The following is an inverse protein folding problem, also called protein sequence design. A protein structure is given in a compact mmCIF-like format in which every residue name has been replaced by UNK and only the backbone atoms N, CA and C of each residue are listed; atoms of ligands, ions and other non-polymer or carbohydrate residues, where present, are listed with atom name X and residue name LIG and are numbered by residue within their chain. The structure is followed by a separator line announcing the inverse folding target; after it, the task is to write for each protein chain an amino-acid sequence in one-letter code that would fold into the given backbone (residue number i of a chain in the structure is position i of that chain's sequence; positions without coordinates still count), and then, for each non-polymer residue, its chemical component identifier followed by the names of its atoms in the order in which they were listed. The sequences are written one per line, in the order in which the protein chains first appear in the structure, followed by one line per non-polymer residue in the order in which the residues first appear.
data_IF_133157900089
#
_entry.id   IF_133157900089
#
_cell.length_a   1.000
_cell.length_b   1.000
_cell.length_c   1.000
_cell.angle_alpha   90.00
_cell.angle_beta   90.00
_cell.angle_gamma   90.00
#
_symmetry.space_group_name_H-M   'P 1'
#
loop_
_entity.id
_entity.type
_entity.pdbx_description
1 polymer ?
#
# COMPACT_ATOMS: atom_id res chain seq x y z
N UNK A 1 15.77 -9.12 -21.61
CA UNK A 1 14.62 -8.39 -20.76
C UNK A 1 13.91 -9.35 -20.57
N UNK A 2 13.09 -9.35 -19.08
CA UNK A 2 12.18 -10.27 -19.16
C UNK A 2 10.49 -9.57 -19.53
N UNK A 3 10.10 -10.32 -20.72
CA UNK A 3 9.46 -9.99 -21.59
C UNK A 3 7.56 -10.81 -20.75
N UNK A 4 6.80 -9.00 -20.07
CA UNK A 4 5.79 -9.23 -19.53
C UNK A 4 4.41 -9.23 -20.32
N UNK A 5 3.53 -10.08 -20.21
CA UNK A 5 2.35 -10.26 -20.74
C UNK A 5 1.51 -9.04 -20.84
N UNK A 6 0.56 -8.33 -21.46
CA UNK A 6 -0.12 -7.46 -21.47
C UNK A 6 -1.88 -8.03 -21.25
N UNK A 7 -2.80 -6.96 -20.42
CA UNK A 7 -4.05 -7.39 -20.31
C UNK A 7 -4.89 -7.81 -20.79
N UNK A 8 -4.69 -9.30 -21.05
CA UNK A 8 -6.35 -9.59 -22.36
C UNK A 8 -7.74 -9.58 -21.75
N UNK A 9 -8.23 -9.38 -22.68
CA UNK A 9 -10.60 -9.40 -22.39
C UNK A 9 -10.27 -10.49 -21.03
N UNK A 10 -9.61 -11.89 -21.62
CA UNK A 10 -10.33 -12.77 -20.04
C UNK A 10 -10.28 -12.43 -18.56
N UNK A 11 -8.73 -12.17 -19.16
CA UNK A 11 -7.95 -11.25 -17.75
C UNK A 11 -8.92 -10.57 -16.59
N UNK A 12 -9.26 -9.61 -17.84
CA UNK A 12 -10.00 -7.94 -17.71
C UNK A 12 -11.44 -8.59 -17.24
N UNK A 13 -12.31 -9.42 -17.63
CA UNK A 13 -13.47 -10.14 -17.11
C UNK A 13 -13.19 -10.18 -15.85
N UNK A 14 -12.35 -11.23 -15.28
CA UNK A 14 -11.77 -11.86 -14.76
C UNK A 14 -11.74 -10.93 -13.28
N UNK A 15 -11.27 -9.80 -13.57
CA UNK A 15 -11.21 -8.50 -12.82
C UNK A 15 -12.39 -8.38 -12.41
N UNK A 16 -13.03 -7.75 -13.46
CA UNK A 16 -14.95 -7.45 -13.42
C UNK A 16 -15.46 -8.67 -12.44
N UNK A 17 -15.40 -9.47 -12.14
CA UNK A 17 -15.98 -10.73 -11.77
C UNK A 17 -16.09 -10.87 -10.38
N UNK A 18 -14.40 -10.91 -10.28
CA UNK A 18 -13.94 -10.49 -8.48
C UNK A 18 -14.21 -9.41 -7.84
N UNK A 19 -13.96 -8.22 -8.38
CA UNK A 19 -14.28 -7.09 -7.74
C UNK A 19 -15.74 -6.07 -8.24
N UNK A 20 -15.82 -6.41 -8.87
CA UNK A 20 -17.30 -5.46 -9.48
C UNK A 20 -16.83 -4.32 -10.58
N UNK A 21 -17.03 -3.82 -11.44
CA UNK A 21 -17.30 -2.94 -12.56
C UNK A 21 -16.89 -1.45 -12.22
N UNK A 22 -17.08 -0.71 -10.93
CA UNK A 22 -16.95 0.17 -9.90
C UNK A 22 -15.10 0.32 -9.59
N UNK A 23 -15.05 -1.39 -9.85
CA UNK A 23 -13.35 -1.28 -8.60
C UNK A 23 -12.40 -1.15 -9.85
N UNK A 24 -13.11 -1.46 -10.65
CA UNK A 24 -11.64 -2.01 -12.32
C UNK A 24 -11.63 -0.54 -13.69
N UNK A 25 -10.83 0.06 -13.24
CA UNK A 25 -10.75 1.17 -13.91
C UNK A 25 -9.82 1.18 -15.26
N UNK A 26 -10.25 1.00 -16.37
CA UNK A 26 -10.07 0.51 -17.82
C UNK A 26 -9.52 2.29 -18.96
N UNK A 27 -10.24 2.88 -18.45
CA UNK A 27 -10.28 4.01 -19.22
C UNK A 27 -9.26 4.95 -19.52
N UNK A 28 -8.76 5.34 -20.53
CA UNK A 28 -7.23 6.44 -20.13
C UNK A 28 -7.18 7.41 -19.44
N UNK A 29 -8.65 8.53 -19.16
CA UNK A 29 -8.92 9.58 -18.40
C UNK A 29 -7.91 9.42 -16.77
N UNK A 30 -8.99 7.81 -16.73
CA UNK A 30 -8.83 7.65 -15.23
C UNK A 30 -7.61 7.18 -14.94
N UNK A 31 -7.13 6.23 -15.66
CA UNK A 31 -5.93 6.12 -15.45
C UNK A 31 -4.44 6.52 -15.58
N UNK A 32 -4.43 7.64 -16.19
CA UNK A 32 -3.24 8.69 -16.42
C UNK A 32 -3.29 9.44 -15.28
N UNK A 33 -4.26 9.62 -13.80
CA UNK A 33 -4.56 9.90 -12.73
C UNK A 33 -3.48 9.08 -11.73
N UNK A 34 -3.23 7.89 -12.37
CA UNK A 34 -2.51 7.13 -11.30
C UNK A 34 -0.96 6.51 -12.25
N UNK A 35 -0.79 7.61 -13.41
CA UNK A 35 0.12 7.60 -14.41
C UNK A 35 1.12 8.43 -13.65
N UNK A 36 1.09 9.49 -12.66
CA UNK A 36 2.30 10.03 -12.09
C UNK A 36 2.64 10.37 -10.43
N UNK A 37 3.65 10.28 -10.17
CA UNK A 37 3.48 10.90 -8.56
C UNK A 37 4.46 12.28 -8.55
N UNK A 38 5.06 12.37 -7.63
CA UNK A 38 5.25 13.84 -7.42
C UNK A 38 6.46 13.68 -8.01
N UNK A 39 7.40 12.88 -8.46
CA UNK A 39 8.79 12.54 -9.64
C UNK A 39 8.35 13.59 -10.63
N UNK A 40 9.06 14.24 -10.74
CA UNK A 40 9.00 15.39 -12.25
C UNK A 40 9.30 14.84 -13.54
N UNK A 41 8.39 15.17 -14.68
CA UNK A 41 8.64 14.35 -15.58
C UNK A 41 8.46 13.24 -16.24
N UNK A 42 7.74 12.29 -15.08
CA UNK A 42 7.95 10.97 -14.91
C UNK A 42 6.03 10.67 -15.35
N UNK A 43 5.97 9.62 -16.42
CA UNK A 43 4.00 9.72 -16.46
C UNK A 43 3.94 8.12 -16.77
N UNK A 44 3.79 7.15 -15.98
CA UNK A 44 3.99 5.22 -16.37
C UNK A 44 2.46 4.98 -15.96
N UNK A 45 1.07 5.04 -16.95
CA UNK A 45 -0.06 4.49 -15.84
C UNK A 45 -0.34 3.43 -16.55
N UNK A 46 -1.01 2.58 -15.55
CA UNK A 46 -1.03 1.14 -15.54
C UNK A 46 -2.10 0.59 -16.81
N UNK A 47 -2.15 -0.44 -17.48
CA UNK A 47 -2.92 -1.21 -18.14
C UNK A 47 -4.23 -1.12 -17.51
N UNK A 48 -4.86 -1.67 -16.48
CA UNK A 48 -5.64 -1.47 -15.30
C UNK A 48 -5.66 -1.19 -14.05
N UNK A 49 -5.98 -0.62 -13.61
CA UNK A 49 -6.83 -0.28 -12.03
C UNK A 49 -7.58 -0.85 -11.64
N UNK A 50 -6.78 -1.86 -10.86
CA UNK A 50 -8.02 -2.39 -9.68
C UNK A 50 -8.24 -1.95 -7.98
N UNK A 51 -9.11 -2.15 -7.45
CA UNK A 51 -9.57 -1.25 -6.05
C UNK A 51 -9.88 -2.28 -5.39
N UNK A 52 -9.22 -3.32 -4.81
CA UNK A 52 -9.74 -4.31 -4.06
C UNK A 52 -10.07 -3.93 -2.92
N UNK A 53 -11.21 -4.53 -1.86
CA UNK A 53 -11.55 -4.10 -0.67
C UNK A 53 -11.29 -4.63 0.19
N UNK A 54 -10.23 -6.10 0.28
CA UNK A 54 -10.01 -7.37 0.80
C UNK A 54 -8.85 -7.71 0.79
N UNK A 55 -7.61 -8.35 1.98
CA UNK A 55 -6.59 -8.91 1.71
C UNK A 55 -7.00 -10.01 0.47
N UNK A 56 -8.19 -10.72 0.74
CA UNK A 56 -7.91 -12.47 -0.39
C UNK A 56 -8.36 -11.85 -1.68
N UNK A 57 -9.20 -10.52 -1.75
CA UNK A 57 -9.12 -10.09 -3.38
C UNK A 57 -7.55 -9.70 -3.56
N UNK A 58 -6.70 -9.35 -2.91
CA UNK A 58 -5.00 -8.44 -3.31
C UNK A 58 -4.33 -10.07 -3.58
N UNK A 59 -4.72 -10.88 -2.71
CA UNK A 59 -4.36 -12.27 -2.94
C UNK A 59 -4.65 -12.88 -4.27
N UNK A 60 -5.98 -12.77 -4.37
CA UNK A 60 -6.29 -13.40 -5.69
C UNK A 60 -6.11 -12.57 -7.26
N UNK A 61 -6.10 -11.71 -7.02
CA UNK A 61 -5.17 -10.60 -8.11
C UNK A 61 -3.67 -11.24 -8.15
N UNK A 62 -2.93 -10.96 -7.10
CA UNK A 62 -1.90 -11.29 -6.98
C UNK A 62 -1.31 -12.77 -7.58
N UNK A 63 -2.24 -14.13 -7.12
CA UNK A 63 -2.32 -15.07 -7.79
C UNK A 63 -2.30 -14.93 -9.78
N UNK A 64 -3.72 -14.15 -10.34
CA UNK A 64 -3.55 -13.94 -11.58
C UNK A 64 -3.14 -13.62 -12.45
N UNK A 65 -1.77 -12.47 -11.68
CA UNK A 65 -0.72 -11.38 -12.11
C UNK A 65 0.33 -12.74 -12.26
N UNK A 66 0.36 -13.53 -11.50
CA UNK A 66 1.86 -14.51 -11.52
C UNK A 66 1.35 -15.74 -12.47
N UNK A 67 0.20 -15.97 -12.78
CA UNK A 67 -0.06 -17.48 -13.61
C UNK A 67 -0.13 -16.73 -15.02
N UNK A 68 -0.73 -15.25 -15.13
CA UNK A 68 -0.25 -14.72 -16.71
C UNK A 68 0.87 -13.57 -16.63
N UNK A 69 1.83 -14.02 -16.11
CA UNK A 69 3.02 -13.57 -15.96
C UNK A 69 3.05 -11.91 -16.17
N UNK A 70 1.92 -11.14 -15.67
CA UNK A 70 1.43 -9.78 -15.91
C UNK A 70 2.25 -9.04 -14.79
N UNK A 71 2.77 -7.55 -14.63
CA UNK A 71 3.57 -6.52 -13.74
C UNK A 71 2.27 -6.19 -13.04
N UNK A 72 2.48 -6.17 -11.42
CA UNK A 72 2.09 -5.17 -10.86
C UNK A 72 2.37 -4.13 -9.79
N UNK A 73 2.02 -3.24 -9.56
CA UNK A 73 2.09 -2.30 -9.02
C UNK A 73 1.59 -1.66 -8.15
N UNK A 74 1.88 -1.85 -7.20
CA UNK A 74 0.79 -1.31 -5.88
C UNK A 74 0.63 0.53 -5.59
N UNK A 75 0.05 0.94 -5.82
CA UNK A 75 -0.28 2.15 -5.55
C UNK A 75 -1.16 2.74 -4.27
N UNK A 76 -0.52 3.46 -3.54
CA UNK A 76 -0.81 4.67 -2.23
C UNK A 76 -1.61 6.03 -3.17
N UNK A 77 -1.08 6.97 -2.14
CA UNK A 77 -1.54 8.60 -2.55
C UNK A 77 -0.46 9.02 -3.34
N UNK A 78 0.20 8.28 -3.82
CA UNK A 78 1.22 8.95 -5.31
C UNK A 78 1.56 10.10 -4.70
N UNK A 79 2.23 10.65 -3.35
CA UNK A 79 2.37 11.77 -2.82
C UNK A 79 4.56 11.58 -2.43
N UNK A 80 4.86 10.43 -3.43
CA UNK A 80 6.20 9.79 -3.45
C UNK A 80 7.22 10.47 -4.61
N UNK A 81 8.55 10.91 -4.29
CA UNK A 81 9.01 11.54 -5.16
C UNK A 81 10.46 10.43 -5.71
N UNK A 82 10.24 8.82 -6.07
CA UNK A 82 10.68 7.97 -5.75
C UNK A 82 10.24 7.48 -7.29
N UNK A 83 9.41 7.59 -7.80
CA UNK A 83 8.79 7.02 -9.03
C UNK A 83 8.46 5.28 -8.35
N UNK A 84 8.29 4.97 -7.23
CA UNK A 84 7.85 4.04 -7.02
C UNK A 84 6.75 3.12 -6.81
N UNK A 85 5.41 4.16 -7.13
CA UNK A 85 4.52 3.84 -7.60
C UNK A 85 3.84 3.90 -9.00
N UNK A 86 4.76 3.86 -9.90
CA UNK A 86 4.80 4.18 -11.14
C UNK A 86 4.88 2.82 -12.03
N UNK A 87 3.64 2.91 -12.68
CA UNK A 87 3.69 0.68 -13.48
C UNK A 87 4.63 1.21 -14.64
N UNK A 88 6.52 1.40 -14.94
CA UNK A 88 6.95 1.53 -15.91
C UNK A 88 6.60 0.21 -16.53
N UNK A 89 6.36 -1.09 -16.57
CA UNK A 89 5.96 -1.74 -17.48
C UNK A 89 4.63 -2.47 -17.97
N UNK A 90 3.69 -1.04 -17.74
CA UNK A 90 2.41 -1.25 -17.61
C UNK A 90 1.74 -2.69 -16.74
N UNK A 91 0.48 -2.94 -17.25
CA UNK A 91 0.14 -4.20 -16.30
C UNK A 91 -0.93 -3.68 -15.52
N UNK A 92 -1.26 -4.54 -14.16
CA UNK A 92 -1.64 -3.91 -13.15
C UNK A 92 -1.45 -2.82 -12.15
N UNK A 93 -2.37 -1.66 -11.67
CA UNK A 93 -1.95 -1.06 -11.03
C UNK A 93 -3.23 -1.86 -9.78
N UNK A 94 -2.59 -1.74 -8.75
CA UNK A 94 -3.13 -1.99 -7.23
C UNK A 94 -3.80 -0.72 -6.52
N UNK A 95 -4.45 -0.01 -6.43
CA UNK A 95 -4.57 1.09 -5.71
C UNK A 95 -5.44 0.29 -3.97
N UNK A 96 -4.13 0.75 -3.25
CA UNK A 96 -5.16 0.96 -1.88
C UNK A 96 -5.89 1.56 -1.42
N UNK A 97 -6.69 2.27 -1.71
CA UNK A 97 -6.98 3.67 -1.02
C UNK A 97 -8.61 3.26 -0.56
N UNK A 98 -8.96 1.86 -0.41
CA UNK A 98 -10.09 1.04 0.07
C UNK A 98 -9.84 0.53 1.42
N UNK A 99 -8.42 0.52 1.65
CA UNK A 99 -8.04 -0.26 3.26
C UNK A 99 -7.96 0.87 4.14
N UNK A 100 -8.73 1.96 3.83
CA UNK A 100 -8.35 3.31 5.11
C UNK A 100 -9.39 3.18 6.34
N UNK A 101 -9.71 1.89 6.94
CA UNK A 101 -9.85 2.15 8.53
C UNK A 101 -8.25 1.56 9.05
N UNK A 102 -8.65 2.30 10.56
CA UNK A 102 -8.24 2.11 11.71
C UNK A 102 -8.73 0.84 12.57
N UNK A 103 -7.98 -0.25 12.85
CA UNK A 103 -8.96 -1.73 12.67
C UNK A 103 -9.02 -1.91 14.13
N UNK A 104 -7.78 -1.12 15.46
CA UNK A 104 -7.79 -1.23 16.86
C UNK A 104 -6.59 -0.03 17.54
N UNK A 105 -6.89 0.26 18.49
CA UNK A 105 -6.23 1.17 18.65
C UNK A 105 -6.18 0.64 20.18
N UNK A 106 -4.76 -0.34 20.36
CA UNK A 106 -4.56 -0.98 21.54
C UNK A 106 -3.51 0.19 22.84
N UNK A 107 -4.42 0.63 23.81
CA UNK A 107 -3.44 1.85 24.58
C UNK A 107 -3.30 1.62 25.58
N UNK A 108 -3.26 -0.42 25.93
CA UNK A 108 -2.81 -0.74 26.67
C UNK A 108 -1.17 -0.81 26.73
N UNK A 109 -1.14 -1.32 25.37
CA UNK A 109 0.12 -1.88 24.23
C UNK A 109 1.18 -0.81 23.85
N UNK A 110 0.10 0.33 23.55
CA UNK A 110 0.50 1.50 23.12
C UNK A 110 1.33 1.50 21.49
N UNK A 111 0.04 0.58 20.73
CA UNK A 111 -0.18 0.22 19.22
C UNK A 111 -1.44 0.27 18.79
N UNK A 112 -1.19 -0.09 17.47
CA UNK A 112 -2.44 0.24 16.47
C UNK A 112 -2.49 -0.49 15.69
N UNK A 113 -3.35 -1.06 15.62
CA UNK A 113 -3.52 -2.34 14.07
C UNK A 113 -4.34 -1.24 12.67
N UNK A 114 -3.52 -0.93 11.76
CA UNK A 114 -4.01 0.51 10.51
C UNK A 114 -3.86 -0.59 9.21
N UNK A 115 -5.03 -0.01 8.43
CA UNK A 115 -4.61 -0.58 7.25
C UNK A 115 -4.30 0.53 6.36
N UNK A 116 -3.38 -0.01 5.17
CA UNK A 116 -2.36 0.86 4.57
C UNK A 116 -2.75 2.27 3.69
N UNK A 117 -3.95 2.40 3.27
CA UNK A 117 -4.84 3.47 2.63
C UNK A 117 -5.53 4.57 3.61
N UNK A 118 -4.87 4.43 5.03
CA UNK A 118 -5.01 5.53 6.18
C UNK A 118 -4.47 6.62 5.84
N UNK A 119 -5.28 7.93 6.28
CA UNK A 119 -4.23 8.67 5.78
C UNK A 119 -3.27 8.93 7.42
N UNK A 120 -1.97 9.59 7.03
CA UNK A 120 -1.03 9.52 8.23
C UNK A 120 -1.62 10.86 8.94
N UNK A 121 -2.32 11.64 8.82
CA UNK A 121 -2.85 12.63 9.78
C UNK A 121 -4.40 12.35 10.43
N UNK A 122 -4.60 11.44 9.52
CA UNK A 122 -5.74 10.49 10.33
C UNK A 122 -5.62 9.72 11.38
N UNK A 123 -4.57 9.24 11.33
CA UNK A 123 -3.90 8.29 12.40
C UNK A 123 -3.20 9.05 12.97
N UNK A 124 -2.91 10.10 13.35
CA UNK A 124 -2.11 10.91 14.07
C UNK A 124 -3.13 11.58 14.88
N UNK A 125 -4.48 12.19 14.46
CA UNK A 125 -5.45 12.72 15.11
C UNK A 125 -6.13 11.44 15.88
N UNK A 126 -6.27 10.41 15.08
CA UNK A 126 -7.09 9.37 16.29
C UNK A 126 -6.39 8.74 17.02
N UNK A 127 -5.36 8.90 17.45
CA UNK A 127 -4.28 7.98 18.16
C UNK A 127 -4.27 9.72 19.38
N UNK A 128 -4.09 10.25 18.62
CA UNK A 128 -3.90 11.85 20.13
C UNK A 128 -5.45 11.84 21.14
N UNK A 129 -6.69 11.38 20.31
CA UNK A 129 -7.69 11.98 21.22
C UNK A 129 -7.83 10.36 22.15
N UNK A 130 -6.88 9.09 22.28
CA UNK A 130 -6.23 8.29 23.32
C UNK A 130 -5.19 8.79 24.37
N UNK A 131 -4.22 10.31 24.15
CA UNK A 131 -3.48 10.53 24.52
C UNK A 131 -1.98 9.80 24.45
N UNK A 132 -2.28 8.93 22.79
CA UNK A 132 -0.98 8.46 21.95
C UNK A 132 -0.56 9.27 21.32
N UNK A 133 0.92 9.03 20.97
CA UNK A 133 1.56 10.02 19.58
C UNK A 133 2.12 9.13 19.21
N UNK A 134 1.88 9.41 17.51
CA UNK A 134 2.95 8.83 16.61
C UNK A 134 3.13 9.48 15.92
N UNK A 135 4.90 9.33 16.35
CA UNK A 135 6.00 10.52 15.57
C UNK A 135 6.05 10.84 14.26
N UNK A 136 6.00 9.76 13.26
CA UNK A 136 6.58 9.97 11.86
C UNK A 136 5.51 11.16 11.63
N UNK A 137 5.91 12.10 10.63
CA UNK A 137 5.79 13.56 10.22
C UNK A 137 5.94 14.00 8.95
N UNK A 138 5.87 12.86 7.62
CA UNK A 138 6.23 13.61 6.17
C UNK A 138 5.48 14.84 6.07
N UNK A 139 6.31 15.30 4.94
CA UNK A 139 5.53 16.80 4.64
C UNK A 139 4.31 16.74 3.86
N UNK A 140 4.07 15.37 3.27
CA UNK A 140 2.66 14.94 2.77
C UNK A 140 1.71 14.37 3.66
N UNK A 141 2.08 14.66 4.85
CA UNK A 141 1.23 13.55 6.48
C UNK A 141 -0.92 14.03 5.82
N UNK A 142 -0.98 15.18 5.40
CA UNK A 142 -2.08 15.19 5.04
C UNK A 142 -2.76 14.88 3.98
N UNK A 143 -2.03 13.91 3.27
CA UNK A 143 -2.49 13.57 1.95
C UNK A 143 -1.89 11.66 1.79
N UNK A 144 -0.64 11.16 2.04
CA UNK A 144 0.27 10.81 2.16
C UNK A 144 -0.62 9.19 2.93
N UNK A 145 -0.36 7.65 2.44
CA UNK A 145 -1.18 6.89 3.22
C UNK A 145 -0.19 5.94 4.33
N UNK A 146 -0.38 5.63 4.98
CA UNK A 146 0.72 4.54 5.93
C UNK A 146 1.20 3.43 5.01
N UNK A 147 1.15 2.40 4.17
CA UNK A 147 1.54 1.71 3.51
C UNK A 147 1.93 2.79 2.35
N UNK A 148 2.45 3.86 1.53
CA UNK A 148 3.26 4.22 1.00
C UNK A 148 4.53 4.40 2.46
N UNK A 149 3.81 5.67 3.58
CA UNK A 149 5.35 5.64 4.41
C UNK A 149 5.59 4.40 4.96
N UNK A 150 5.58 3.58 4.89
CA UNK A 150 6.15 1.90 5.27
C UNK A 150 7.01 1.58 3.87
N UNK A 151 6.42 1.90 2.61
CA UNK A 151 7.33 1.40 1.82
C UNK A 151 8.23 2.26 1.11
N UNK A 152 8.04 3.57 1.64
CA UNK A 152 9.37 4.52 1.36
C UNK A 152 10.31 4.94 2.32
N UNK A 153 10.06 3.97 3.64
CA UNK A 153 10.57 4.74 4.96
C UNK A 153 10.58 5.98 5.35
N UNK A 154 8.99 6.81 5.03
CA UNK A 154 9.01 7.83 5.07
C UNK A 154 9.85 8.77 6.66
N UNK A 155 10.34 9.93 6.63
CA UNK A 155 10.76 10.64 7.73
C UNK A 155 9.99 11.68 8.25
N UNK A 156 10.67 12.93 8.20
CA UNK A 156 10.29 14.47 8.41
C UNK A 156 11.01 15.10 9.31
N UNK A 157 10.51 15.90 9.63
CA UNK A 157 10.96 16.79 10.86
C UNK A 157 11.56 16.53 11.87
N UNK A 158 10.55 15.52 12.58
CA UNK A 158 10.71 14.51 14.09
C UNK A 158 11.99 13.32 14.18
N UNK A 159 12.19 13.55 12.44
CA UNK A 159 12.55 12.24 12.61
C UNK A 159 14.15 11.82 13.17
N UNK A 160 14.77 12.70 13.70
CA UNK A 160 16.59 12.85 14.19
C UNK A 160 15.79 12.92 15.74
N UNK A 161 15.05 12.77 16.31
CA UNK A 161 14.26 12.95 17.75
C UNK A 161 13.87 11.31 17.73
N UNK A 162 13.05 11.13 16.90
CA UNK A 162 11.96 10.06 17.17
C UNK A 162 12.25 8.94 16.28
N UNK A 163 12.90 9.05 15.53
CA UNK A 163 13.11 8.00 14.32
C UNK A 163 12.31 8.06 13.18
N UNK A 164 12.06 7.48 12.30
CA UNK A 164 11.34 7.14 11.00
C UNK A 164 10.37 5.80 10.75
N UNK A 165 9.46 5.99 9.60
CA UNK A 165 8.69 5.08 9.66
C UNK A 165 8.64 3.55 9.84
N UNK A 166 9.65 3.27 10.15
CA UNK A 166 10.20 1.46 10.17
C UNK A 166 10.62 1.29 11.75
N UNK A 167 10.75 2.51 12.37
CA UNK A 167 11.07 1.88 13.97
C UNK A 167 9.75 1.58 14.52
N UNK A 168 8.47 2.45 13.83
CA UNK A 168 7.22 2.18 14.36
C UNK A 168 6.58 1.02 14.02
N UNK A 169 7.21 -0.16 12.98
CA UNK A 169 6.73 -0.76 12.65
C UNK A 169 6.95 -2.17 13.65
N UNK A 170 5.64 -2.93 13.84
CA UNK A 170 6.00 -4.36 14.74
C UNK A 170 5.75 -5.27 13.65
N UNK A 171 5.05 -5.35 13.20
CA UNK A 171 4.30 -6.28 12.43
C UNK A 171 3.67 -6.03 10.81
N UNK A 172 3.50 -6.85 9.64
CA UNK A 172 3.17 -6.37 8.51
C UNK A 172 2.16 -7.85 7.99
N UNK A 173 1.25 -7.59 7.67
CA UNK A 173 0.46 -8.65 7.05
C UNK A 173 0.68 -8.39 5.34
N UNK A 174 0.81 -8.70 4.51
CA UNK A 174 1.16 -8.61 3.61
C UNK A 174 1.21 -10.00 2.48
N UNK A 175 0.59 -9.49 1.46
CA UNK A 175 0.55 -10.63 0.03
C UNK A 175 1.79 -10.58 -0.90
N UNK A 176 2.43 -12.21 -0.75
CA UNK A 176 3.39 -12.22 -1.79
C UNK A 176 3.11 -12.40 -3.10
N UNK A 177 4.29 -11.90 -4.29
CA UNK A 177 3.60 -12.13 -5.49
C UNK A 177 3.16 -13.71 -5.95
N UNK A 178 2.94 -14.39 -5.18
CA UNK A 178 2.81 -15.75 -5.41
C UNK A 178 0.94 -16.08 -4.39
N UNK A 179 0.66 -14.81 -4.09
CA UNK A 179 -1.08 -14.76 -4.01
C UNK A 179 -0.44 -15.24 -2.21
N UNK A 180 0.24 -15.33 -1.45
CA UNK A 180 0.38 -16.27 -0.12
C UNK A 180 0.30 -15.37 0.22
N UNK A 181 -0.89 -15.14 1.67
CA UNK A 181 -0.70 -14.11 2.57
C UNK A 181 0.33 -14.14 3.71
N UNK A 182 0.96 -13.58 4.48
CA UNK A 182 2.57 -14.13 5.36
C UNK A 182 1.82 -12.56 6.31
N UNK A 183 2.88 -12.72 7.83
CA UNK A 183 2.74 -11.92 8.76
C UNK A 183 4.31 -11.98 8.98
N UNK A 184 5.00 -10.65 9.03
CA UNK A 184 6.65 -10.50 8.88
C UNK A 184 6.84 -10.57 10.27
N UNK A 185 6.05 -10.54 11.34
CA UNK A 185 6.65 -10.28 13.18
C UNK A 185 5.17 -10.70 14.08
N UNK A 186 6.09 -10.11 15.07
CA UNK A 186 5.07 -10.31 16.36
C UNK A 186 4.45 -8.93 16.83
N UNK A 187 3.83 -8.44 17.09
CA UNK A 187 3.54 -7.50 18.46
C UNK A 187 3.82 -7.46 19.25
N UNK A 188 5.38 -7.54 19.29
CA UNK A 188 6.29 -7.50 20.40
C UNK A 188 7.82 -6.66 20.07
N UNK A 189 8.13 -5.48 20.62
CA UNK A 189 9.35 -5.25 20.18
C UNK A 189 10.67 -6.52 20.08
N UNK A 190 10.14 -7.31 20.71
CA UNK A 190 11.50 -8.02 21.39
C UNK A 190 10.92 -9.84 21.37
N UNK A 191 11.41 -10.64 20.82
CA UNK A 191 10.96 -12.08 20.73
C UNK A 191 12.08 -12.61 21.30
N UNK A 192 11.50 -13.08 23.03
CA UNK A 192 11.68 -13.84 24.28
C UNK A 192 12.95 -14.62 23.85
N UNK A 193 12.47 -15.61 22.95
CA UNK A 193 12.48 -17.21 22.54
C UNK A 193 14.19 -16.69 21.91
N UNK A 194 14.55 -15.89 21.47
CA UNK A 194 15.95 -15.67 20.82
C UNK A 194 16.65 -15.15 22.27
N UNK A 195 16.81 -15.53 23.58
CA UNK A 195 17.24 -15.07 24.43
C UNK A 195 18.23 -16.26 24.72
N UNK A 196 18.21 -16.92 23.62
CA UNK A 196 19.37 -18.38 24.38
C UNK A 196 20.21 -18.62 23.71
#
# INVERSE_FOLDING_TARGET
MKTYNKISKPILDEFFHLLGKESVLTDKESLFNYGHDETENLSYPPEVLVKPGSVEQVSKIMKLANQYNIPVTPIGAMTGLSGGSLSIHGGIGISMERFNNILKIDEDNLQVHVQPGVITQVLQDEVAKKGLYYAPDPASRGSCFIGGNIAENSGGPRAVKYGVTKDFVLNLEVVLPNGEIINTGANTLKNLSLIH
#
